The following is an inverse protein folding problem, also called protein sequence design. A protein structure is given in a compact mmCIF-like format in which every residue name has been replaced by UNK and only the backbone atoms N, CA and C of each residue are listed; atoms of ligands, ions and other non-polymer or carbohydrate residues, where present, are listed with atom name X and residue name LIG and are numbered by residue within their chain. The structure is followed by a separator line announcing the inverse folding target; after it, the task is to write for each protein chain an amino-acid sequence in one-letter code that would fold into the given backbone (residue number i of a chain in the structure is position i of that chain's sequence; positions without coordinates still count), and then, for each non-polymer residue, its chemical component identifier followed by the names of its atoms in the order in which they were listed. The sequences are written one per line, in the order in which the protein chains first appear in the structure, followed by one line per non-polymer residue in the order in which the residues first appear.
data_IF_184152095355
#
_entry.id   IF_184152095355
#
_cell.length_a   1.000
_cell.length_b   1.000
_cell.length_c   1.000
_cell.angle_alpha   90.00
_cell.angle_beta   90.00
_cell.angle_gamma   90.00
#
_symmetry.space_group_name_H-M   'P 1'
#
loop_
_entity.id
_entity.type
_entity.pdbx_description
1 polymer ?
#
# COMPACT_ATOMS: atom_id res chain seq x y z
N UNK A 1 22.62 -30.79 1.63
CA UNK A 1 20.52 -30.57 1.11
C UNK A 1 20.91 -29.83 -0.18
N UNK A 2 20.71 -31.08 -0.86
CA UNK A 2 20.68 -30.27 -2.89
C UNK A 2 19.58 -30.34 -3.34
N UNK A 3 18.43 -29.45 -2.64
CA UNK A 3 16.79 -29.54 -3.21
C UNK A 3 16.94 -29.12 -4.47
N UNK A 4 16.76 -29.36 -5.70
CA UNK A 4 16.28 -28.73 -7.21
C UNK A 4 15.49 -27.50 -6.81
N UNK A 5 15.24 -26.66 -7.79
CA UNK A 5 14.77 -25.43 -7.61
C UNK A 5 13.59 -25.63 -8.14
N UNK A 6 13.56 -26.62 -9.55
CA UNK A 6 12.21 -27.03 -10.22
C UNK A 6 11.06 -27.33 -9.01
N UNK A 7 11.45 -28.48 -7.99
CA UNK A 7 10.82 -29.11 -6.72
C UNK A 7 10.04 -27.95 -6.43
N UNK A 8 10.99 -26.79 -6.14
CA UNK A 8 9.92 -25.71 -5.18
C UNK A 8 9.32 -24.94 -6.33
N UNK A 9 9.06 -24.85 -7.37
CA UNK A 9 8.46 -24.13 -8.36
C UNK A 9 7.36 -24.69 -8.74
N UNK A 10 7.39 -26.46 -9.09
CA UNK A 10 6.30 -26.70 -8.69
C UNK A 10 5.25 -26.80 -7.45
N UNK A 11 5.95 -26.96 -6.63
CA UNK A 11 5.22 -26.93 -5.21
C UNK A 11 4.50 -25.49 -4.82
N UNK A 12 5.36 -24.45 -5.33
CA UNK A 12 4.45 -22.94 -5.81
C UNK A 12 3.19 -23.26 -6.60
N UNK A 13 2.94 -23.67 -7.24
CA UNK A 13 2.26 -23.71 -8.23
C UNK A 13 1.53 -24.57 -8.37
N UNK A 14 1.21 -25.68 -7.90
CA UNK A 14 0.26 -26.56 -6.93
C UNK A 14 -0.24 -25.90 -5.65
N UNK A 15 -0.01 -25.06 -4.91
CA UNK A 15 -0.07 -24.55 -3.96
C UNK A 15 -1.08 -23.56 -4.58
N UNK A 16 -0.50 -22.41 -5.58
CA UNK A 16 -1.47 -21.35 -6.44
C UNK A 16 -2.67 -21.87 -6.79
N UNK A 17 -2.65 -23.53 -7.41
CA UNK A 17 -3.72 -23.51 -8.29
C UNK A 17 -4.59 -24.59 -7.77
N UNK A 18 -4.65 -25.35 -5.88
CA UNK A 18 -5.41 -25.87 -5.26
C UNK A 18 -5.74 -27.32 -5.83
N UNK A 19 -4.87 -27.92 -6.77
CA UNK A 19 -5.27 -28.16 -8.16
C UNK A 19 -3.86 -29.12 -8.75
N UNK A 20 -3.24 -30.14 -8.91
CA UNK A 20 -2.63 -31.22 -9.53
C UNK A 20 -2.75 -30.60 -11.34
N UNK A 21 -3.83 -30.90 -11.65
CA UNK A 21 -3.83 -30.84 -13.52
C UNK A 21 -3.88 -29.50 -14.16
N UNK A 22 -4.62 -28.70 -12.65
CA UNK A 22 -4.65 -27.26 -13.27
C UNK A 22 -3.28 -26.97 -12.95
N UNK A 23 -2.22 -27.10 -12.36
CA UNK A 23 -0.71 -27.19 -11.77
C UNK A 23 0.12 -27.06 -13.49
N UNK A 24 -0.53 -28.36 -13.58
CA UNK A 24 -0.08 -29.45 -14.68
C UNK A 24 -0.05 -28.18 -16.40
N UNK A 25 -1.04 -28.26 -16.68
CA UNK A 25 -1.90 -27.18 -17.85
C UNK A 25 -1.05 -26.00 -17.79
N UNK A 26 -0.52 -25.01 -16.07
CA UNK A 26 -0.21 -23.70 -16.19
C UNK A 26 1.28 -24.32 -16.42
N UNK A 27 2.32 -25.73 -15.77
CA UNK A 27 3.36 -25.42 -16.07
C UNK A 27 3.98 -26.45 -17.00
N UNK A 28 3.09 -26.76 -18.25
CA UNK A 28 3.36 -27.35 -19.75
C UNK A 28 3.64 -28.85 -19.58
N UNK A 29 3.56 -29.71 -18.33
CA UNK A 29 4.26 -30.62 -17.57
C UNK A 29 2.81 -31.78 -17.43
N UNK A 30 2.96 -33.37 -17.11
CA UNK A 30 2.40 -33.84 -16.69
C UNK A 30 1.99 -33.93 -15.51
N UNK A 31 0.96 -34.71 -14.55
CA UNK A 31 0.66 -34.62 -13.93
C UNK A 31 1.42 -35.85 -12.52
N UNK A 32 1.58 -36.69 -13.44
CA UNK A 32 2.58 -37.54 -13.27
C UNK A 32 4.11 -37.25 -12.33
N UNK A 33 4.80 -36.35 -12.66
CA UNK A 33 5.76 -35.64 -12.89
C UNK A 33 5.62 -34.66 -11.74
N UNK A 34 4.54 -34.00 -12.15
CA UNK A 34 4.57 -33.20 -10.42
C UNK A 34 4.06 -33.73 -9.46
N UNK A 35 3.04 -34.57 -9.04
CA UNK A 35 3.10 -35.88 -7.63
C UNK A 35 4.70 -36.35 -7.79
N UNK A 36 5.35 -36.80 -8.83
CA UNK A 36 6.89 -37.11 -7.98
C UNK A 36 7.86 -36.49 -7.68
N UNK A 37 7.62 -34.69 -7.78
CA UNK A 37 7.99 -33.63 -7.79
C UNK A 37 8.33 -33.41 -6.26
N UNK A 38 6.50 -33.41 -6.03
CA UNK A 38 6.29 -33.24 -5.00
C UNK A 38 6.92 -34.16 -3.91
N UNK A 39 6.62 -35.51 -3.90
CA UNK A 39 7.11 -36.42 -3.34
C UNK A 39 7.94 -36.50 -2.95
N UNK A 40 9.44 -35.84 -3.78
CA UNK A 40 10.77 -35.94 -3.98
C UNK A 40 11.15 -34.49 -2.88
N UNK A 41 10.25 -33.55 -2.75
CA UNK A 41 10.49 -32.58 -1.85
C UNK A 41 9.90 -32.69 -0.86
N UNK A 42 8.65 -33.09 -0.80
CA UNK A 42 8.06 -33.76 1.00
C UNK A 42 9.54 -34.84 1.46
N UNK A 43 9.86 -36.08 0.71
CA UNK A 43 10.73 -36.96 1.41
C UNK A 43 12.14 -36.15 1.67
N UNK A 44 13.04 -35.05 1.16
CA UNK A 44 13.94 -34.43 0.80
C UNK A 44 13.92 -33.69 2.33
N UNK A 45 12.68 -32.48 2.31
CA UNK A 45 12.56 -31.81 3.39
C UNK A 45 12.18 -32.53 4.82
N UNK A 46 11.16 -34.05 4.65
CA UNK A 46 11.07 -34.72 5.89
C UNK A 46 10.01 -34.82 6.29
N UNK A 47 9.13 -33.78 5.74
CA UNK A 47 7.26 -33.82 6.17
C UNK A 47 6.09 -33.84 5.16
N UNK A 48 5.53 -33.88 5.27
CA UNK A 48 4.68 -33.44 4.08
C UNK A 48 4.16 -32.16 4.17
N UNK A 49 3.71 -31.72 2.91
CA UNK A 49 3.81 -30.45 2.19
C UNK A 49 2.10 -30.14 1.95
N UNK A 50 1.66 -31.09 1.77
CA UNK A 50 -0.02 -31.68 1.60
C UNK A 50 -0.61 -32.12 1.72
N UNK A 51 -1.92 -31.64 1.78
CA UNK A 51 -2.98 -32.94 2.53
C UNK A 51 -3.58 -33.06 1.68
N UNK A 52 -4.41 -34.17 0.70
CA UNK A 52 -4.72 -34.72 -0.42
C UNK A 52 -6.78 -34.84 0.23
N UNK A 53 -7.41 -33.65 -0.90
CA UNK A 53 -8.72 -33.48 0.11
C UNK A 53 -9.78 -33.77 -1.00
N UNK A 54 -10.95 -34.21 -0.81
CA UNK A 54 -12.06 -34.41 -1.81
C UNK A 54 -12.36 -32.88 -3.06
N UNK A 55 -11.48 -32.10 -2.43
CA UNK A 55 -11.36 -30.36 -2.61
C UNK A 55 -10.14 -30.17 -3.64
N UNK A 56 -9.18 -31.48 -3.56
CA UNK A 56 -8.29 -30.96 -4.09
C UNK A 56 -6.93 -30.78 -2.96
N UNK A 57 -6.03 -30.37 -3.73
CA UNK A 57 -4.45 -30.51 -2.92
C UNK A 57 -4.26 -28.77 -2.07
N UNK A 58 -4.39 -29.27 -0.64
CA UNK A 58 -3.98 -28.12 0.56
C UNK A 58 -3.13 -28.11 1.03
N UNK A 59 -2.62 -26.89 1.15
CA UNK A 59 -1.03 -27.14 2.39
C UNK A 59 -1.41 -27.12 3.83
N UNK A 60 -0.55 -28.26 3.95
CA UNK A 60 0.09 -28.76 5.72
C UNK A 60 0.11 -27.30 6.40
N UNK A 61 0.12 -27.03 7.79
CA UNK A 61 1.38 -25.75 8.62
C UNK A 61 2.44 -25.51 8.24
N UNK A 62 3.47 -26.73 7.74
CA UNK A 62 4.50 -26.48 6.89
C UNK A 62 4.31 -26.30 5.83
N UNK A 63 3.76 -26.66 4.75
CA UNK A 63 3.55 -26.38 3.55
C UNK A 63 3.25 -25.19 3.47
N UNK A 64 2.33 -24.23 4.25
CA UNK A 64 1.81 -22.86 4.52
C UNK A 64 3.31 -22.07 4.57
N UNK A 65 4.09 -22.60 6.12
CA UNK A 65 5.29 -22.05 6.53
C UNK A 65 6.16 -21.94 5.25
N UNK A 66 6.27 -23.07 4.07
CA UNK A 66 7.19 -22.94 3.14
C UNK A 66 6.79 -22.06 1.93
N UNK A 67 5.55 -22.56 1.81
CA UNK A 67 5.42 -21.05 0.79
C UNK A 67 5.06 -20.08 0.55
N UNK A 68 5.34 -19.43 2.30
CA UNK A 68 5.42 -17.87 2.31
C UNK A 68 6.84 -17.68 1.43
N UNK A 69 7.92 -18.46 1.83
CA UNK A 69 9.64 -17.95 1.55
C UNK A 69 9.45 -18.38 -0.08
N UNK A 70 9.06 -19.58 -0.66
CA UNK A 70 8.96 -19.81 -1.85
C UNK A 70 8.55 -18.79 -2.69
N UNK A 71 7.21 -18.43 -2.13
CA UNK A 71 6.57 -17.01 -3.11
C UNK A 71 7.21 -16.07 -3.09
N UNK A 72 7.83 -15.91 -2.25
CA UNK A 72 8.70 -14.53 -2.19
C UNK A 72 10.19 -14.77 -2.99
N UNK A 73 10.93 -15.82 -3.26
CA UNK A 73 11.72 -16.78 -4.54
C UNK A 73 11.17 -16.68 -6.08
N UNK A 74 10.08 -17.42 -5.95
CA UNK A 74 9.54 -16.78 -7.61
C UNK A 74 9.23 -15.86 -7.81
N UNK A 75 8.61 -14.77 -7.09
CA UNK A 75 8.06 -13.35 -7.34
C UNK A 75 9.66 -12.55 -7.76
N UNK A 76 10.78 -13.09 -6.98
CA UNK A 76 11.59 -12.51 -7.20
C UNK A 76 11.95 -12.82 -8.69
N UNK A 77 12.55 -14.49 -8.80
CA UNK A 77 12.65 -14.80 -10.19
C UNK A 77 12.27 -14.42 -11.51
N UNK A 78 10.74 -14.41 -11.19
CA UNK A 78 9.71 -13.62 -12.36
C UNK A 78 10.17 -12.15 -12.42
N UNK A 79 10.48 -11.69 -11.29
CA UNK A 79 11.17 -9.89 -11.96
C UNK A 79 11.80 -9.87 -12.57
N UNK A 80 13.29 -10.87 -11.97
CA UNK A 80 14.80 -10.44 -12.93
C UNK A 80 14.45 -11.26 -14.28
N UNK A 81 13.59 -12.30 -14.37
CA UNK A 81 13.31 -12.80 -15.84
C UNK A 81 12.32 -11.95 -16.52
N UNK A 82 11.83 -10.74 -16.18
CA UNK A 82 10.95 -9.63 -16.90
C UNK A 82 11.55 -8.67 -17.28
N UNK A 83 12.80 -8.43 -16.11
CA UNK A 83 13.90 -7.00 -16.31
C UNK A 83 14.72 -7.63 -17.56
N UNK A 84 15.04 -8.56 -17.94
CA UNK A 84 16.14 -9.06 -18.49
C UNK A 84 15.61 -9.38 -20.22
N UNK A 85 14.18 -10.01 -19.88
CA UNK A 85 13.00 -10.30 -21.09
C UNK A 85 12.60 -8.21 -21.84
N UNK A 86 12.47 -7.55 -20.74
CA UNK A 86 11.62 -5.61 -21.01
C UNK A 86 12.60 -5.12 -20.81
N UNK A 87 14.31 -4.86 -20.69
CA UNK A 87 15.10 -3.76 -20.56
C UNK A 87 15.15 -2.98 -21.87
N UNK A 88 14.15 -3.66 -22.98
CA UNK A 88 14.45 -2.83 -24.40
C UNK A 88 13.06 -1.97 -25.17
N UNK A 89 11.93 -1.91 -24.24
CA UNK A 89 10.86 -1.14 -24.39
C UNK A 89 9.65 -1.06 -23.35
N UNK A 90 9.48 -0.10 -23.15
CA UNK A 90 8.44 0.25 -22.18
C UNK A 90 6.97 0.35 -22.64
N UNK A 91 7.20 -0.65 -23.75
CA UNK A 91 6.07 -0.96 -24.30
C UNK A 91 4.84 -2.43 -23.66
N UNK A 92 5.79 -3.01 -22.57
CA UNK A 92 4.86 -3.99 -21.80
C UNK A 92 5.55 -4.10 -20.08
N UNK A 93 4.67 -4.30 -19.49
CA UNK A 93 5.64 -4.53 -17.92
C UNK A 93 4.27 -4.53 -16.98
N UNK A 94 4.74 -4.88 -15.49
CA UNK A 94 4.30 -4.66 -14.42
C UNK A 94 4.55 -3.76 -13.86
N UNK A 95 4.27 -3.16 -13.09
CA UNK A 95 4.47 -2.25 -11.42
C UNK A 95 3.52 -2.53 -10.68
N UNK A 96 4.13 -3.02 -9.60
CA UNK A 96 3.27 -3.45 -8.45
C UNK A 96 3.63 -2.31 -7.38
N UNK A 97 2.44 -1.24 -6.90
CA UNK A 97 2.66 -0.45 -6.14
C UNK A 97 2.09 -0.55 -5.10
N UNK A 98 2.78 -0.43 -3.61
CA UNK A 98 1.74 -0.62 -2.38
C UNK A 98 1.40 1.39 -1.93
N UNK A 99 0.39 1.95 -2.14
CA UNK A 99 0.48 3.50 -1.36
C UNK A 99 -0.87 3.16 -0.42
N UNK A 100 -0.53 4.97 0.07
CA UNK A 100 -1.33 4.86 1.53
C UNK A 100 -2.91 5.73 0.96
N UNK A 101 -3.10 5.80 1.23
CA UNK A 101 -5.16 6.55 0.30
C UNK A 101 -4.39 7.91 0.30
N UNK A 102 -4.01 8.72 1.29
CA UNK A 102 -3.43 9.96 1.63
C UNK A 102 -2.81 10.55 0.19
N UNK A 103 -1.64 9.10 0.02
CA UNK A 103 -0.69 9.34 -0.89
C UNK A 103 -1.40 9.11 -2.63
N UNK A 104 -2.42 8.15 -2.42
CA UNK A 104 -2.75 8.17 -3.74
C UNK A 104 -3.65 9.32 -4.30
N UNK A 105 -4.29 10.14 -3.42
CA UNK A 105 -5.41 11.01 -3.43
C UNK A 105 -4.33 12.13 -4.01
N UNK A 106 -3.32 12.22 -2.79
CA UNK A 106 -2.64 13.81 -3.44
C UNK A 106 -1.44 13.80 -4.16
N UNK A 107 -1.13 12.88 -4.60
CA UNK A 107 -0.14 12.45 -5.89
C UNK A 107 -0.16 11.58 -6.85
N UNK A 108 -0.81 10.81 -6.46
CA UNK A 108 -0.84 8.82 -7.38
C UNK A 108 -1.33 9.42 -8.23
N UNK A 109 -3.01 9.81 -8.67
CA UNK A 109 -4.10 9.80 -9.66
C UNK A 109 -3.67 10.26 -10.62
N UNK A 110 -3.13 11.86 -10.10
CA UNK A 110 -2.65 12.25 -11.77
C UNK A 110 -1.61 12.02 -12.38
N UNK A 111 -0.60 11.58 -11.73
CA UNK A 111 0.51 11.06 -12.72
C UNK A 111 0.26 9.53 -13.03
N UNK A 112 -0.62 8.48 -12.63
CA UNK A 112 -0.80 7.30 -12.91
C UNK A 112 -1.52 7.46 -14.06
N UNK A 113 -2.46 8.24 -14.23
CA UNK A 113 -3.50 9.07 -15.19
C UNK A 113 -1.92 9.40 -16.73
N UNK A 114 -1.20 10.10 -16.49
CA UNK A 114 -0.41 10.39 -17.51
C UNK A 114 0.43 9.44 -17.73
N UNK A 115 0.94 8.76 -17.00
CA UNK A 115 1.74 7.33 -17.03
C UNK A 115 0.97 6.44 -17.88
N UNK A 116 -0.12 5.87 -17.53
CA UNK A 116 -0.98 4.93 -18.61
C UNK A 116 -1.55 5.77 -19.73
N UNK A 117 -1.58 7.06 -20.32
CA UNK A 117 -1.72 7.59 -21.57
C UNK A 117 -0.48 7.27 -22.20
N UNK A 118 1.31 7.14 -21.63
CA UNK A 118 2.30 7.29 -22.07
C UNK A 118 2.50 5.58 -22.08
N UNK A 119 2.01 4.90 -21.53
CA UNK A 119 2.45 3.63 -21.41
C UNK A 119 1.42 2.57 -21.38
N UNK A 120 0.26 2.53 -22.18
CA UNK A 120 -0.62 1.85 -22.39
C UNK A 120 -0.56 0.24 -21.84
N UNK A 121 0.52 -0.39 -22.51
CA UNK A 121 1.31 -1.79 -22.25
C UNK A 121 1.24 -2.09 -21.12
N UNK A 122 0.96 -0.91 -20.26
CA UNK A 122 2.37 -1.54 -18.69
C UNK A 122 1.06 -1.94 -17.81
N UNK A 123 0.84 -3.10 -17.52
CA UNK A 123 0.08 -3.42 -16.40
C UNK A 123 0.31 -2.97 -14.65
N UNK A 124 -0.39 -1.82 -14.10
CA UNK A 124 -0.05 -1.14 -12.91
C UNK A 124 -1.38 -1.87 -12.01
N UNK A 125 -0.62 -2.82 -11.07
CA UNK A 125 -0.99 -3.31 -9.95
C UNK A 125 -1.13 -2.32 -8.84
N UNK A 126 -2.27 -1.56 -8.26
CA UNK A 126 -2.14 -0.85 -7.18
C UNK A 126 -2.55 -1.27 -5.67
N UNK A 127 -2.21 -1.23 -4.79
CA UNK A 127 -2.91 -1.90 -3.46
C UNK A 127 -2.76 -0.97 -2.56
N UNK A 128 -3.86 -0.61 -2.12
CA UNK A 128 -4.36 0.47 -1.12
C UNK A 128 -4.07 0.11 0.29
N UNK A 129 -3.02 0.24 1.37
CA UNK A 129 -2.63 -0.11 2.59
C UNK A 129 -2.50 1.11 3.56
N UNK A 130 -2.79 1.02 4.48
CA UNK A 130 -2.28 1.69 5.95
C UNK A 130 -0.61 2.23 5.21
N UNK A 131 -0.13 3.40 5.66
CA UNK A 131 1.42 3.17 5.41
C UNK A 131 2.07 2.24 6.40
N UNK A 132 2.07 1.40 7.59
CA UNK A 132 2.65 0.45 7.85
C UNK A 132 2.76 -1.15 7.20
N UNK A 133 1.83 -1.00 6.58
CA UNK A 133 1.02 -2.14 5.49
C UNK A 133 1.74 -2.00 4.32
N UNK A 134 1.86 -0.70 3.81
CA UNK A 134 2.55 -0.53 2.87
C UNK A 134 3.96 -0.85 2.79
N UNK A 135 4.40 -0.26 3.99
CA UNK A 135 6.07 -0.67 4.33
C UNK A 135 6.34 -2.16 3.83
N UNK A 136 4.97 -3.19 5.02
CA UNK A 136 5.21 -4.49 5.00
C UNK A 136 5.38 -5.16 4.08
N UNK A 137 4.66 -4.47 2.75
CA UNK A 137 4.86 -5.00 1.51
C UNK A 137 5.83 -4.90 0.63
N UNK A 138 6.67 -3.97 0.82
CA UNK A 138 7.85 -3.61 0.74
C UNK A 138 9.12 -4.90 1.13
N UNK A 139 8.72 -5.18 2.30
CA UNK A 139 9.63 -6.33 3.05
C UNK A 139 9.24 -7.71 2.15
N UNK A 140 7.92 -7.84 2.40
CA UNK A 140 7.34 -9.11 1.36
C UNK A 140 7.41 -9.61 0.00
N UNK A 141 8.36 -8.13 -0.47
CA UNK A 141 8.52 -8.16 -2.03
C UNK A 141 7.41 -8.09 -3.01
N UNK A 142 6.01 -7.73 -2.16
CA UNK A 142 4.99 -7.91 -3.21
C UNK A 142 4.77 -6.87 -3.77
N UNK A 143 5.77 -5.58 -3.07
CA UNK A 143 5.61 -3.91 -4.13
C UNK A 143 6.85 -3.91 -4.53
N UNK A 144 7.22 -2.98 -5.59
CA UNK A 144 8.52 -2.56 -6.32
C UNK A 144 8.81 -1.11 -5.71
N UNK A 145 8.03 -0.49 -5.13
CA UNK A 145 8.01 0.30 -4.02
C UNK A 145 6.73 0.97 -3.32
N UNK A 146 6.63 1.58 -2.64
CA UNK A 146 5.80 2.27 -1.85
C UNK A 146 5.62 3.69 -2.05
N UNK A 147 4.02 4.63 -2.24
CA UNK A 147 4.30 6.16 -2.20
C UNK A 147 3.00 6.11 -0.97
N UNK A 148 3.93 6.86 0.51
CA UNK A 148 3.31 7.00 1.63
C UNK A 148 3.07 7.90 2.55
N UNK A 149 2.21 8.75 3.29
CA UNK A 149 2.51 9.48 3.98
C UNK A 149 3.42 9.84 5.29
N UNK A 150 4.27 10.85 5.31
CA UNK A 150 4.65 10.86 6.95
C UNK A 150 4.09 11.01 8.10
N UNK A 151 4.14 11.48 9.29
CA UNK A 151 5.45 10.59 9.47
C UNK A 151 5.33 8.63 9.48
N UNK A 152 7.03 8.42 9.25
CA UNK A 152 7.30 7.22 9.33
C UNK A 152 8.57 7.09 9.66
N UNK A 153 8.83 5.71 10.66
CA UNK A 153 10.00 5.42 11.06
C UNK A 153 10.43 3.95 9.77
N UNK A 154 11.38 3.74 9.50
CA UNK A 154 11.94 3.11 8.76
C UNK A 154 12.69 2.20 8.63
N UNK A 155 13.49 1.06 8.47
CA UNK A 155 13.90 -0.28 8.66
C UNK A 155 15.32 0.90 7.86
N UNK A 156 16.54 0.31 8.25
CA UNK A 156 18.30 0.76 7.47
C UNK A 156 17.75 0.08 5.88
N UNK A 157 16.94 -0.92 6.04
CA UNK A 157 16.99 -1.44 4.83
C UNK A 157 16.00 -0.65 3.52
N UNK A 158 15.57 -0.06 3.67
CA UNK A 158 14.51 0.99 3.23
C UNK A 158 15.37 2.31 3.06
N UNK A 159 14.58 3.68 2.31
CA UNK A 159 15.56 4.43 1.59
C UNK A 159 13.93 5.27 1.22
N UNK A 160 13.50 6.55 1.61
CA UNK A 160 12.46 7.41 1.70
C UNK A 160 13.01 8.65 0.78
N UNK A 161 12.43 8.97 0.29
CA UNK A 161 12.22 10.23 -0.81
C UNK A 161 11.23 11.17 -0.35
N UNK A 162 11.06 12.09 0.09
CA UNK A 162 9.61 12.99 -0.03
C UNK A 162 9.83 13.85 -1.45
N UNK A 163 8.23 13.37 -1.75
CA UNK A 163 8.23 14.01 -3.00
C UNK A 163 7.30 15.32 -3.03
N UNK A 164 6.06 15.38 -2.23
CA UNK A 164 5.36 16.50 -1.98
C UNK A 164 4.70 16.40 -0.61
N UNK A 165 5.10 17.82 -0.24
CA UNK A 165 4.16 18.47 1.26
C UNK A 165 2.65 18.60 1.12
N UNK A 166 2.27 17.92 2.10
CA UNK A 166 0.90 17.38 2.35
C UNK A 166 0.08 18.59 3.78
N UNK A 167 -0.80 19.58 3.56
CA UNK A 167 -1.35 20.17 4.22
C UNK A 167 -2.98 19.67 5.05
N UNK A 168 -2.64 18.98 6.21
CA UNK A 168 -3.70 18.34 6.55
C UNK A 168 -5.26 19.96 7.27
N UNK A 169 -6.00 19.85 7.10
CA UNK A 169 -7.60 20.47 7.90
C UNK A 169 -8.74 19.78 8.32
N UNK A 170 -8.93 20.44 8.95
CA UNK A 170 -10.26 20.31 9.66
C UNK A 170 -11.23 20.88 9.38
N UNK A 171 -12.27 20.00 8.67
CA UNK A 171 -13.56 20.14 8.17
C UNK A 171 -14.95 20.39 8.78
N UNK A 172 -16.01 20.82 8.45
CA UNK A 172 -17.34 20.38 9.24
C UNK A 172 -18.18 20.52 8.55
N UNK A 173 -19.63 20.20 8.55
CA UNK A 173 -20.83 20.78 7.92
C UNK A 173 -21.29 21.83 7.90
N UNK A 174 -21.88 22.90 7.16
CA UNK A 174 -22.11 24.44 7.07
C UNK A 174 -22.69 24.38 8.67
N UNK A 175 -23.26 24.17 9.05
CA UNK A 175 -24.34 23.35 10.57
C UNK A 175 -23.31 23.67 11.82
N UNK A 176 -22.12 23.71 11.60
CA UNK A 176 -21.12 23.79 13.02
C UNK A 176 -20.83 25.60 12.51
N UNK A 177 -21.91 26.17 12.50
CA UNK A 177 -21.47 28.07 12.55
C UNK A 177 -20.76 28.45 13.13
N UNK A 178 -20.40 28.08 14.29
CA UNK A 178 -19.95 28.38 15.58
C UNK A 178 -18.11 28.41 15.48
N UNK A 179 -17.41 27.34 14.43
CA UNK A 179 -15.93 26.84 13.99
C UNK A 179 -15.84 27.61 12.97
N UNK A 180 -17.24 28.36 11.97
CA UNK A 180 -16.62 29.40 10.67
C UNK A 180 -16.50 30.61 10.90
N UNK A 181 -15.64 31.38 9.90
CA UNK A 181 -15.47 32.47 9.40
C UNK A 181 -14.75 33.17 10.48
N UNK A 182 -13.92 32.72 11.67
CA UNK A 182 -12.86 33.18 12.92
C UNK A 182 -11.82 31.87 12.49
N UNK A 183 -10.75 32.59 13.30
CA UNK A 183 -9.66 31.30 13.86
C UNK A 183 -9.88 30.50 15.32
N UNK A 184 -9.71 29.62 15.18
CA UNK A 184 -10.43 28.38 16.23
C UNK A 184 -8.98 28.05 16.93
N UNK A 185 -9.01 28.15 18.44
CA UNK A 185 -8.03 27.39 18.70
C UNK A 185 -8.19 25.43 18.90
N UNK A 186 -6.90 24.82 18.69
CA UNK A 186 -7.00 23.36 18.65
C UNK A 186 -7.84 22.84 19.84
N UNK A 187 -7.85 23.51 20.82
CA UNK A 187 -8.83 23.27 22.18
C UNK A 187 -10.04 22.96 22.02
N UNK A 188 -10.84 24.10 20.98
CA UNK A 188 -12.26 24.05 20.96
C UNK A 188 -12.57 22.95 20.22
N UNK A 189 -11.92 22.61 19.82
CA UNK A 189 -12.23 20.88 18.81
C UNK A 189 -12.72 20.11 20.08
N UNK A 190 -12.33 19.60 21.00
CA UNK A 190 -12.58 18.87 22.43
C UNK A 190 -14.23 19.30 22.33
N UNK A 191 -14.65 20.23 22.50
CA UNK A 191 -16.24 20.51 22.19
C UNK A 191 -16.80 19.43 21.57
N UNK A 192 -16.59 19.15 19.85
CA UNK A 192 -17.77 18.70 19.06
C UNK A 192 -16.70 17.44 18.71
N UNK A 193 -17.71 16.25 18.10
CA UNK A 193 -17.14 15.04 17.86
C UNK A 193 -16.19 15.12 16.54
N UNK A 194 -14.89 14.25 17.34
CA UNK A 194 -14.17 14.35 16.18
C UNK A 194 -13.96 12.79 15.25
N UNK A 195 -13.94 12.84 13.95
CA UNK A 195 -14.24 11.69 12.76
C UNK A 195 -12.81 12.05 12.63
N UNK A 196 -11.84 10.54 12.36
CA UNK A 196 -10.54 10.41 11.84
C UNK A 196 -10.58 8.95 11.73
N UNK A 197 -9.39 8.81 11.26
CA UNK A 197 -8.74 6.87 10.46
C UNK A 197 -8.49 6.57 12.10
N UNK A 198 -8.66 4.92 12.32
CA UNK A 198 -8.72 4.53 13.61
C UNK A 198 -7.34 4.33 13.79
N UNK A 199 -7.15 3.94 15.18
CA UNK A 199 -5.96 3.56 15.91
C UNK A 199 -5.02 2.77 15.19
N UNK A 200 -3.23 2.59 14.88
CA UNK A 200 -2.60 1.57 14.53
C UNK A 200 -2.59 2.32 12.39
N UNK A 201 -3.33 3.68 12.55
CA UNK A 201 -2.87 4.35 11.23
C UNK A 201 -1.44 5.34 11.36
N UNK A 202 -0.75 5.89 10.98
CA UNK A 202 0.01 7.17 11.12
C UNK A 202 -0.39 8.04 11.16
N UNK A 203 -1.87 8.36 10.62
CA UNK A 203 -2.52 9.45 10.58
C UNK A 203 -3.20 9.22 11.99
N UNK A 204 -3.84 8.73 12.59
CA UNK A 204 -3.72 8.71 14.04
C UNK A 204 -2.72 8.93 14.75
N UNK A 205 -1.53 8.65 15.05
CA UNK A 205 -0.47 8.52 15.40
C UNK A 205 0.27 10.40 15.47
N UNK A 206 0.31 10.64 14.18
CA UNK A 206 0.45 12.32 13.45
C UNK A 206 -0.63 13.01 14.41
N UNK A 207 -1.69 13.10 14.25
CA UNK A 207 -3.05 13.95 15.29
C UNK A 207 -2.80 13.52 17.05
N UNK A 208 -2.58 12.24 17.45
CA UNK A 208 -2.19 12.02 18.93
C UNK A 208 -1.00 12.96 19.14
N UNK A 209 0.22 13.11 18.61
CA UNK A 209 1.17 14.00 18.55
C UNK A 209 0.88 14.95 18.41
N UNK A 210 0.32 15.72 17.73
CA UNK A 210 -0.14 17.10 17.33
C UNK A 210 -0.84 18.06 18.55
N UNK A 211 -1.52 16.88 19.20
CA UNK A 211 -2.46 17.30 20.04
C UNK A 211 -2.18 17.42 21.45
N UNK A 212 -1.44 16.44 21.92
CA UNK A 212 -0.72 16.15 22.95
C UNK A 212 0.58 17.62 23.21
N UNK A 213 1.09 17.65 22.28
CA UNK A 213 1.91 18.51 22.28
C UNK A 213 1.40 20.12 22.46
N UNK A 214 -0.28 20.61 21.90
CA UNK A 214 -0.66 21.69 22.59
C UNK A 214 -1.40 21.16 23.48
N UNK A 215 -1.25 19.83 24.57
CA UNK A 215 -2.05 20.07 26.21
C UNK A 215 -3.41 20.10 25.94
N UNK A 216 -3.80 19.22 25.02
CA UNK A 216 -5.24 19.04 23.69
C UNK A 216 -5.35 17.54 23.87
N UNK A 217 -6.35 17.08 24.56
CA UNK A 217 -6.61 15.29 24.63
C UNK A 217 -7.60 15.12 22.78
N UNK A 218 -7.09 14.24 22.95
CA UNK A 218 -7.11 13.32 21.04
C UNK A 218 -8.14 12.45 21.49
N UNK A 219 -9.44 12.10 21.11
CA UNK A 219 -10.44 11.81 21.57
C UNK A 219 -11.31 11.60 20.28
N UNK A 220 -11.04 11.04 19.33
CA UNK A 220 -11.58 10.93 18.33
C UNK A 220 -13.25 9.80 18.92
N UNK A 221 -14.59 10.60 18.44
CA UNK A 221 -15.63 10.29 18.42
C UNK A 221 -16.31 9.12 17.31
N UNK A 222 -15.79 9.30 16.90
CA UNK A 222 -16.11 8.20 15.16
C UNK A 222 -14.55 8.23 14.71
N UNK A 223 -14.03 6.80 14.84
CA UNK A 223 -13.10 6.31 13.50
C UNK A 223 -13.54 5.48 12.54
N UNK A 224 -13.13 5.97 11.55
CA UNK A 224 -13.13 6.03 9.72
C UNK A 224 -11.86 5.02 9.73
N UNK A 225 -12.54 3.53 8.60
CA UNK A 225 -11.37 2.53 7.92
C UNK A 225 -10.38 3.27 7.51
N UNK A 226 -10.99 4.12 6.42
CA UNK A 226 -10.31 5.11 5.12
C UNK A 226 -10.66 6.44 5.28
N UNK A 227 -9.87 7.00 4.73
CA UNK A 227 -9.88 8.76 4.53
C UNK A 227 -10.75 9.33 3.65
N UNK A 228 -11.32 8.26 2.84
CA UNK A 228 -12.71 8.42 1.83
C UNK A 228 -13.47 8.77 2.34
N UNK A 229 -14.13 8.04 3.87
CA UNK A 229 -15.13 7.90 4.61
C UNK A 229 -15.60 9.43 5.81
N UNK A 230 -14.28 9.99 5.87
CA UNK A 230 -14.45 11.28 6.52
C UNK A 230 -15.37 12.46 6.34
N UNK A 231 -15.03 12.72 4.44
CA UNK A 231 -15.69 13.52 4.08
C UNK A 231 -17.31 13.87 4.08
N UNK A 232 -17.85 12.32 3.64
CA UNK A 232 -19.20 12.12 3.97
C UNK A 232 -19.73 12.37 4.92
N UNK A 233 -18.93 11.64 6.12
CA UNK A 233 -19.20 11.58 7.65
C UNK A 233 -19.66 13.26 8.01
N UNK A 234 -18.39 13.83 7.89
CA UNK A 234 -18.61 15.35 8.20
C UNK A 234 -19.88 16.26 6.93
N UNK A 235 -19.74 16.00 6.11
CA UNK A 235 -20.83 16.30 5.10
C UNK A 235 -22.51 15.88 5.93
N UNK A 236 -22.37 15.13 6.65
CA UNK A 236 -23.93 14.25 7.29
C UNK A 236 -23.97 14.82 8.71
N UNK A 237 -23.03 15.80 9.45
CA UNK A 237 -22.79 16.27 10.40
C UNK A 237 -22.37 15.54 11.46
N UNK A 238 -21.63 14.61 11.22
CA UNK A 238 -21.54 13.66 12.34
C UNK A 238 -20.34 14.35 13.40
N UNK A 239 -19.71 15.53 13.20
CA UNK A 239 -18.64 16.10 13.37
C UNK A 239 -17.77 16.52 12.78
N UNK A 240 -16.36 17.46 13.59
CA UNK A 240 -15.42 17.41 12.55
C UNK A 240 -14.44 16.65 11.96
N UNK A 241 -14.14 16.41 11.17
CA UNK A 241 -13.09 15.95 10.24
C UNK A 241 -11.91 16.00 10.17
N UNK A 242 -10.51 15.63 10.24
CA UNK A 242 -9.50 16.01 9.62
C UNK A 242 -8.71 15.64 7.96
N UNK A 243 -8.88 16.19 7.41
CA UNK A 243 -8.54 15.64 6.39
C UNK A 243 -7.31 16.32 5.51
N UNK A 244 -6.23 15.86 4.39
CA UNK A 244 -5.84 16.58 3.58
C UNK A 244 -6.39 17.32 2.88
N UNK A 245 -5.94 18.44 2.69
CA UNK A 245 -6.44 20.33 1.98
C UNK A 245 -7.13 19.54 0.50
N UNK A 246 -5.97 18.49 0.12
CA UNK A 246 -6.64 18.08 -1.39
C UNK A 246 -7.62 16.97 -1.80
N UNK A 247 -8.42 16.79 -0.36
CA UNK A 247 -9.31 15.75 -0.75
C UNK A 247 -10.56 16.81 -0.75
N UNK A 248 -10.49 18.09 -0.38
CA UNK A 248 -11.81 18.65 -0.44
C UNK A 248 -11.78 18.80 -2.01
N UNK A 249 -13.21 18.37 -2.78
CA UNK A 249 -13.91 18.98 -3.42
C UNK A 249 -14.89 20.24 -3.86
N UNK A 250 -14.73 20.53 -4.48
CA UNK A 250 -15.61 22.13 -4.72
C UNK A 250 -17.44 21.50 -4.30
N UNK A 251 -17.56 20.12 -5.17
CA UNK A 251 -18.93 19.62 -4.62
C UNK A 251 -19.53 19.24 -3.04
N UNK A 252 -18.25 19.04 -2.73
CA UNK A 252 -18.62 18.74 -1.28
C UNK A 252 -19.19 19.99 -0.29
N UNK A 253 -20.19 19.38 0.37
CA UNK A 253 -20.76 20.04 1.23
C UNK A 253 -20.50 20.25 2.79
N UNK A 254 -19.08 20.33 2.73
CA UNK A 254 -18.04 20.81 3.91
C UNK A 254 -17.42 22.48 3.70
N UNK A 255 -17.13 22.92 4.87
CA UNK A 255 -16.28 24.22 5.21
C UNK A 255 -14.83 23.54 6.08
N UNK A 256 -14.30 24.32 5.46
CA UNK A 256 -12.56 24.48 6.04
C UNK A 256 -12.86 25.17 7.52
N UNK A 257 -12.56 24.90 8.64
CA UNK A 257 -12.58 25.27 10.03
C UNK A 257 -10.88 26.07 9.74
N UNK A 258 -10.82 27.26 10.07
CA UNK A 258 -9.19 28.03 10.07
C UNK A 258 -8.51 27.73 11.59
N UNK A 259 -7.63 26.74 11.80
CA UNK A 259 -6.94 27.00 13.34
C UNK A 259 -6.11 28.43 13.56
N UNK A 260 -5.90 28.63 15.05
CA UNK A 260 -5.30 29.71 15.27
C UNK A 260 -3.89 29.18 14.88
N UNK A 261 -3.33 28.04 15.05
CA UNK A 261 -2.01 27.69 14.71
C UNK A 261 -2.13 26.44 13.64
N UNK A 262 -1.95 26.21 12.70
CA UNK A 262 -2.28 25.34 11.54
C UNK A 262 -1.23 23.87 11.90
N UNK A 263 -1.70 22.59 11.67
CA UNK A 263 -1.33 21.52 11.87
C UNK A 263 0.02 21.59 11.31
N UNK A 264 0.96 20.93 12.10
CA UNK A 264 2.07 21.04 10.66
C UNK A 264 2.28 20.18 9.75
N UNK A 265 2.70 20.38 8.43
CA UNK A 265 2.81 19.96 7.26
C UNK A 265 3.16 18.47 7.57
N UNK A 266 2.70 17.67 6.77
CA UNK A 266 2.70 15.89 5.87
C UNK A 266 4.14 16.25 4.67
N UNK A 267 4.32 14.64 4.72
CA UNK A 267 4.73 14.96 3.37
C UNK A 267 4.38 13.59 2.67
N UNK A 268 4.29 12.93 1.01
CA UNK A 268 4.05 12.01 0.24
C UNK A 268 5.63 11.98 0.51
N UNK A 269 6.06 10.83 0.34
CA UNK A 269 7.08 10.41 -0.03
C UNK A 269 6.99 9.09 -0.63
N UNK A 270 8.55 8.74 -1.42
CA UNK A 270 8.08 7.30 -2.06
C UNK A 270 9.46 6.71 -1.33
N UNK A 271 8.97 5.34 -1.21
CA UNK A 271 9.61 4.00 -0.28
C UNK A 271 10.32 3.27 -0.84
N UNK A 272 11.24 2.64 -0.72
CA UNK A 272 12.00 1.60 -1.95
C UNK A 272 13.20 1.02 -1.20
N UNK A 273 13.49 -0.32 -1.09
CA UNK A 273 14.44 -1.37 -0.75
C UNK A 273 15.60 -0.84 -1.11
N UNK A 274 16.65 -1.04 -0.15
CA UNK A 274 17.92 -0.23 -0.42
C UNK A 274 18.80 -1.08 -1.76
N UNK A 275 19.39 -0.55 -2.25
CA UNK A 275 20.10 -2.00 -3.22
C UNK A 275 19.53 -2.51 -3.94
N UNK A 276 18.00 -1.98 -3.94
CA UNK A 276 17.53 -3.21 -4.85
C UNK A 276 17.04 -2.35 -6.46
N UNK A 277 17.36 -2.64 -7.83
CA UNK A 277 17.28 -1.53 -8.63
C UNK A 277 15.38 -2.03 -8.98
N UNK A 278 14.83 -1.15 -9.66
CA UNK A 278 13.76 -1.29 -9.75
C UNK A 278 13.67 -1.17 -11.50
N UNK A 279 12.48 -1.92 -11.74
CA UNK A 279 12.05 -2.47 -13.17
C UNK A 279 12.40 -1.08 -14.22
N UNK A 280 12.39 -1.51 -15.35
CA UNK A 280 12.58 0.15 -16.10
C UNK A 280 11.10 0.67 -16.32
N UNK A 281 9.88 -0.13 -15.99
CA UNK A 281 8.82 0.42 -15.64
C UNK A 281 8.46 1.34 -13.91
N UNK A 282 8.93 0.29 -13.22
CA UNK A 282 8.74 0.98 -12.06
C UNK A 282 9.67 2.49 -12.16
N UNK A 283 10.64 2.56 -12.63
CA UNK A 283 11.59 3.71 -12.82
C UNK A 283 11.20 4.45 -13.55
N UNK A 284 10.55 4.26 -14.18
CA UNK A 284 9.76 5.53 -14.91
C UNK A 284 8.69 6.00 -14.37
N UNK A 285 7.99 5.68 -13.39
CA UNK A 285 6.90 5.81 -12.89
C UNK A 285 7.40 6.59 -12.00
N UNK A 286 8.92 6.07 -11.45
CA UNK A 286 9.29 7.05 -9.88
C UNK A 286 9.89 8.12 -10.36
N UNK A 287 10.12 8.02 -11.56
CA UNK A 287 10.47 9.40 -11.80
C UNK A 287 9.61 10.65 -12.47
N UNK A 288 8.31 10.06 -13.06
CA UNK A 288 7.06 10.26 -13.25
C UNK A 288 6.51 11.48 -11.79
N UNK A 289 6.77 10.75 -10.83
CA UNK A 289 6.35 10.87 -9.40
C UNK A 289 7.50 11.94 -8.87
N UNK A 290 8.92 12.11 -8.96
CA UNK A 290 9.93 13.02 -8.74
C UNK A 290 9.67 14.09 -9.14
N UNK A 291 9.36 14.13 -10.81
CA UNK A 291 9.01 15.49 -11.78
C UNK A 291 7.66 15.89 -10.99
N UNK A 292 6.72 15.25 -10.74
CA UNK A 292 5.50 15.88 -10.46
C UNK A 292 5.39 16.86 -9.12
N UNK A 293 6.14 15.96 -7.99
CA UNK A 293 6.59 16.83 -6.57
C UNK A 293 7.32 18.44 -6.94
N UNK A 294 8.77 18.12 -7.70
CA UNK A 294 9.21 19.51 -8.15
C UNK A 294 8.45 20.76 -8.84
N UNK A 295 7.10 19.85 -9.38
CA UNK A 295 6.23 21.17 -10.26
C UNK A 295 5.50 22.33 -8.87
N UNK A 296 5.30 21.17 -7.95
CA UNK A 296 3.80 21.41 -6.48
C UNK A 296 4.55 22.34 -5.60
N UNK A 297 6.43 22.41 -5.40
CA UNK A 297 7.24 23.29 -4.59
C UNK A 297 7.46 24.74 -5.11
#
# INVERSE_FOLDING_TARGET
MYISYEYYRIFYHVARCGNLTKAAEALQNSQPNLTRAIRNLEAEIGCPLFSRTNRGMILTPEGEGLYRHIKIACTEIEAGEAAVTQSRTLERGNVFLAASEGALRCLLLPVLKRYQEKYPGVHLRISNHSTPQAVAALHDTTADFAVITTPVTLSPSLTQTIVKEIREVPICAPAFSGLLGRSVALSELEAYPLITLGAGTTSHAFYVSVFTAQGVAFQPAIEAATADQIIPMAEAGLGVGIVPEAFIRPSDNVRRIELQEPLPLRAVCIVKRKGQPLSVAARELERMLLAAGAQSA
#
